data_IF_157461714508
#
_entry.id   IF_157461714508
#
_cell.length_a   1.000
_cell.length_b   1.000
_cell.length_c   1.000
_cell.angle_alpha   90.00
_cell.angle_beta   90.00
_cell.angle_gamma   90.00
#
_symmetry.space_group_name_H-M   'P 1'
#
loop_
_entity.id
_entity.type
_entity.pdbx_description
1 polymer ?
#
# COMPACT_ATOMS: atom_id res chain seq x y z
N UNK A 1 -3.49 -11.18 -39.45
CA UNK A 1 -2.92 -11.57 -37.98
C UNK A 1 -1.43 -12.01 -39.06
N UNK A 2 -0.10 -11.78 -39.31
CA UNK A 2 0.94 -12.18 -39.33
C UNK A 2 1.68 -13.11 -38.84
N UNK A 3 1.77 -14.41 -39.34
CA UNK A 3 2.78 -15.44 -38.69
C UNK A 3 4.07 -14.59 -38.64
N UNK A 4 4.73 -15.74 -37.75
CA UNK A 4 6.16 -15.37 -37.31
C UNK A 4 6.61 -16.16 -38.97
N UNK A 5 7.79 -15.21 -39.96
CA UNK A 5 8.31 -15.79 -40.83
C UNK A 5 9.96 -16.33 -40.31
N UNK A 6 10.22 -16.74 -39.05
CA UNK A 6 11.21 -17.23 -39.06
C UNK A 6 11.06 -17.28 -37.09
N UNK A 7 11.92 -18.49 -36.49
CA UNK A 7 11.69 -18.95 -35.47
C UNK A 7 12.87 -17.90 -34.65
N UNK A 8 11.71 -17.29 -33.35
CA UNK A 8 12.16 -16.69 -32.34
C UNK A 8 13.05 -17.64 -31.03
N UNK A 9 14.22 -17.49 -30.85
CA UNK A 9 14.35 -17.58 -29.45
C UNK A 9 13.92 -17.21 -28.62
N UNK A 10 13.45 -17.92 -27.49
CA UNK A 10 13.15 -16.91 -25.80
C UNK A 10 13.94 -17.21 -25.11
N UNK A 11 14.55 -16.83 -24.32
CA UNK A 11 15.49 -17.09 -23.45
C UNK A 11 14.72 -16.97 -21.88
N UNK A 12 14.32 -17.67 -21.33
CA UNK A 12 14.06 -18.24 -20.29
C UNK A 12 15.07 -17.54 -18.90
N UNK A 13 14.55 -16.84 -18.06
CA UNK A 13 14.90 -16.26 -16.79
C UNK A 13 14.69 -17.47 -16.04
N UNK A 14 15.72 -18.88 -15.25
CA UNK A 14 15.29 -20.20 -14.42
C UNK A 14 15.34 -19.86 -13.00
N UNK A 15 15.80 -18.25 -12.59
CA UNK A 15 15.56 -18.37 -11.29
C UNK A 15 15.34 -17.08 -10.76
N UNK A 16 14.32 -17.02 -9.28
CA UNK A 16 13.71 -15.92 -8.73
C UNK A 16 15.00 -14.30 -8.79
N UNK A 17 15.39 -14.17 -9.53
CA UNK A 17 16.46 -13.27 -9.79
C UNK A 17 16.25 -12.35 -11.02
N UNK A 18 16.43 -11.14 -11.28
CA UNK A 18 16.02 -9.62 -12.06
C UNK A 18 17.09 -9.05 -12.13
N UNK A 19 17.64 -8.34 -13.16
CA UNK A 19 18.11 -7.16 -12.93
C UNK A 19 17.15 -6.47 -13.48
N UNK A 20 17.56 -5.03 -12.77
CA UNK A 20 17.05 -3.55 -13.04
C UNK A 20 17.80 -2.37 -13.10
N UNK A 21 17.31 -1.44 -14.40
CA UNK A 21 18.51 -0.35 -14.46
C UNK A 21 18.21 0.25 -13.35
N UNK A 22 19.16 1.10 -12.77
CA UNK A 22 18.98 1.22 -11.08
C UNK A 22 18.88 3.32 -11.87
N UNK A 23 18.29 4.35 -10.91
CA UNK A 23 17.72 5.35 -11.38
C UNK A 23 19.53 5.74 -11.23
N UNK A 24 19.65 6.95 -11.67
CA UNK A 24 20.53 8.04 -11.67
C UNK A 24 20.80 8.76 -10.44
N UNK A 25 21.95 9.05 -9.93
CA UNK A 25 22.09 9.55 -8.56
C UNK A 25 21.92 9.16 -7.04
N UNK A 26 21.44 7.79 -7.34
CA UNK A 26 21.07 6.43 -6.31
C UNK A 26 21.80 5.95 -5.97
N UNK A 27 22.20 5.10 -4.99
CA UNK A 27 22.28 4.54 -4.06
C UNK A 27 21.62 3.25 -3.15
N UNK A 28 21.40 1.73 -3.87
CA UNK A 28 20.90 0.80 -3.48
C UNK A 28 21.78 0.02 -2.67
N UNK A 29 21.53 0.14 -0.95
CA UNK A 29 22.41 -0.42 -0.44
C UNK A 29 21.38 -2.44 -0.31
N UNK A 30 22.64 -3.12 0.12
CA UNK A 30 22.30 -4.78 0.27
C UNK A 30 21.29 -4.77 1.02
N UNK A 31 20.05 -5.70 1.01
CA UNK A 31 19.19 -5.92 2.06
C UNK A 31 17.88 -4.69 1.94
N UNK A 32 17.80 -4.01 0.87
CA UNK A 32 17.01 -2.64 0.96
C UNK A 32 16.09 -3.21 0.13
N UNK A 33 14.69 -3.01 0.63
CA UNK A 33 13.20 -3.23 -0.38
C UNK A 33 13.65 -2.40 -1.66
N UNK A 34 13.72 -2.73 -2.69
CA UNK A 34 13.68 -1.87 -4.12
C UNK A 34 12.19 -1.49 -4.57
N UNK A 35 11.93 -0.36 -4.64
CA UNK A 35 10.98 0.19 -6.08
C UNK A 35 11.43 0.50 -7.37
N UNK A 36 9.84 0.21 -8.36
CA UNK A 36 10.54 1.06 -9.46
C UNK A 36 9.29 2.03 -9.64
N UNK A 37 10.19 3.21 -9.65
CA UNK A 37 9.86 4.33 -10.18
C UNK A 37 8.55 4.56 -11.13
N UNK A 38 7.98 5.49 -11.55
CA UNK A 38 6.91 5.48 -12.97
C UNK A 38 7.61 5.51 -14.76
N UNK A 39 9.45 5.63 -14.28
CA UNK A 39 9.89 5.44 -15.32
C UNK A 39 10.42 4.13 -15.46
N UNK A 40 10.10 3.11 -14.75
CA UNK A 40 10.67 1.83 -14.67
C UNK A 40 12.29 1.79 -14.01
N UNK A 41 13.14 2.65 -13.02
CA UNK A 41 14.18 2.44 -12.65
C UNK A 41 14.36 2.50 -11.22
N UNK A 42 14.97 1.00 -10.99
CA UNK A 42 15.23 0.50 -9.60
C UNK A 42 15.70 1.61 -8.82
N UNK A 43 15.00 1.90 -7.78
CA UNK A 43 15.56 2.72 -6.33
C UNK A 43 14.93 2.50 -4.99
N UNK A 44 15.52 3.08 -4.06
CA UNK A 44 15.59 2.09 -2.54
C UNK A 44 13.73 2.49 -2.81
N UNK A 45 13.31 1.66 -2.07
CA UNK A 45 11.42 1.36 -1.89
C UNK A 45 10.87 2.88 -1.60
N UNK A 46 10.61 3.48 -2.50
CA UNK A 46 8.96 4.78 -2.00
C UNK A 46 7.67 4.39 -2.29
N UNK A 47 7.22 4.91 -1.11
CA UNK A 47 5.57 4.31 -1.36
C UNK A 47 4.69 4.64 -2.65
N UNK A 48 4.14 4.24 -3.25
CA UNK A 48 3.33 4.47 -4.25
C UNK A 48 4.52 3.49 -5.44
N UNK A 49 6.15 3.14 -5.21
CA UNK A 49 6.50 2.50 -6.45
C UNK A 49 5.78 0.84 -6.51
N UNK A 50 6.17 0.68 -7.48
CA UNK A 50 5.70 -0.93 -8.10
C UNK A 50 7.27 -1.68 -7.22
N UNK A 51 6.96 -2.58 -6.12
CA UNK A 51 7.63 -3.18 -5.53
C UNK A 51 8.21 -4.43 -6.76
N UNK A 52 9.90 -4.11 -6.59
CA UNK A 52 10.47 -5.14 -7.48
C UNK A 52 10.81 -5.96 -6.91
N UNK A 53 11.24 -5.95 -5.63
CA UNK A 53 11.67 -7.12 -4.40
C UNK A 53 12.76 -6.74 -3.62
N UNK A 54 13.46 -7.86 -2.98
CA UNK A 54 14.70 -7.53 -2.07
C UNK A 54 15.82 -8.07 -2.83
N UNK A 55 17.05 -6.63 -2.98
CA UNK A 55 18.33 -7.02 -3.51
C UNK A 55 19.50 -7.61 -2.21
N UNK A 56 19.79 -8.35 -3.12
CA UNK A 56 20.85 -8.94 -2.06
C UNK A 56 22.31 -8.65 -2.45
N UNK A 57 22.30 -7.29 -3.26
CA UNK A 57 23.44 -6.59 -3.35
C UNK A 57 23.81 -5.47 -3.06
N UNK A 58 24.49 -4.51 -3.18
CA UNK A 58 24.46 -3.49 -2.95
C UNK A 58 24.87 -2.39 -4.18
N UNK A 59 24.44 -1.54 -4.95
CA UNK A 59 24.35 -0.70 -6.27
C UNK A 59 24.83 0.44 -5.99
N UNK A 60 26.19 1.34 -6.76
CA UNK A 60 26.02 2.61 -5.91
C UNK A 60 26.31 3.41 -7.55
N UNK A 61 24.84 4.16 -7.84
CA UNK A 61 24.88 4.39 -9.07
C UNK A 61 24.83 6.30 -8.94
N UNK A 62 25.36 6.68 -7.82
CA UNK A 62 25.72 8.24 -7.46
C UNK A 62 26.38 9.32 -8.09
N UNK A 63 26.94 9.03 -9.30
CA UNK A 63 27.44 9.87 -10.27
C UNK A 63 27.00 9.61 -11.50
N UNK A 64 26.24 8.96 -12.11
CA UNK A 64 25.80 8.07 -13.22
C UNK A 64 24.63 8.59 -13.99
N UNK A 65 24.29 8.23 -15.00
CA UNK A 65 23.06 8.15 -15.62
C UNK A 65 22.03 7.31 -15.45
N UNK A 66 20.36 7.14 -15.96
CA UNK A 66 19.47 6.24 -15.73
C UNK A 66 19.87 4.95 -16.80
N UNK A 67 20.09 4.17 -15.68
CA UNK A 67 20.47 2.39 -16.60
C UNK A 67 22.22 2.63 -16.77
N UNK A 68 22.87 3.17 -16.40
CA UNK A 68 24.18 2.93 -16.91
C UNK A 68 24.49 1.77 -15.35
N UNK A 69 23.83 1.10 -14.46
CA UNK A 69 24.61 0.18 -13.42
C UNK A 69 22.70 -1.29 -13.73
N UNK A 70 22.97 -1.72 -13.28
CA UNK A 70 21.36 -3.04 -12.77
C UNK A 70 21.87 -3.48 -11.51
N UNK A 71 20.66 -3.46 -11.09
CA UNK A 71 20.12 -3.86 -9.54
C UNK A 71 19.95 -5.64 -9.71
N UNK A 72 20.30 -6.27 -8.96
CA UNK A 72 20.04 -7.66 -9.21
C UNK A 72 18.76 -7.95 -7.84
N UNK A 73 17.48 -8.03 -8.24
CA UNK A 73 16.53 -8.15 -7.08
C UNK A 73 16.12 -10.07 -6.91
N UNK A 74 15.42 -10.17 -6.00
CA UNK A 74 15.05 -11.37 -6.01
C UNK A 74 13.33 -10.94 -6.17
N UNK A 75 12.34 -11.88 -6.92
CA UNK A 75 10.85 -11.64 -7.28
C UNK A 75 10.17 -12.70 -7.75
N UNK A 76 9.66 -12.28 -7.81
CA UNK A 76 8.43 -13.42 -7.77
C UNK A 76 8.03 -14.00 -6.04
N UNK A 77 7.99 -15.15 -5.89
CA UNK A 77 7.25 -15.73 -4.63
C UNK A 77 8.77 -16.21 -3.86
N UNK A 78 9.27 -15.49 -2.83
CA UNK A 78 10.08 -16.22 -2.46
C UNK A 78 10.41 -16.05 -0.70
N UNK A 79 10.97 -16.10 0.28
CA UNK A 79 10.71 -16.57 1.65
C UNK A 79 11.76 -15.49 2.27
N UNK A 80 11.98 -15.10 2.83
CA UNK A 80 13.28 -13.99 3.90
C UNK A 80 12.90 -14.40 5.08
N UNK A 81 13.65 -14.63 6.18
CA UNK A 81 13.90 -13.77 7.69
C UNK A 81 14.22 -12.66 7.09
N UNK A 82 13.23 -11.77 8.44
CA UNK A 82 13.17 -10.28 8.12
C UNK A 82 13.18 -9.69 9.86
N UNK A 83 13.53 -8.67 9.82
CA UNK A 83 13.10 -8.00 11.03
C UNK A 83 11.89 -7.29 11.03
N UNK A 84 10.41 -7.86 11.74
CA UNK A 84 9.85 -7.13 11.84
C UNK A 84 9.35 -7.00 13.39
N UNK A 85 9.16 -5.65 13.64
CA UNK A 85 9.00 -5.11 15.22
C UNK A 85 7.11 -5.36 15.39
N UNK A 86 7.10 -5.88 16.79
CA UNK A 86 5.76 -6.25 17.38
C UNK A 86 4.93 -7.52 17.00
N UNK A 87 5.81 -8.53 15.75
CA UNK A 87 5.28 -9.48 15.41
C UNK A 87 4.79 -10.76 16.63
N UNK A 88 4.05 -11.16 16.47
CA UNK A 88 3.41 -12.09 17.65
C UNK A 88 3.11 -13.90 16.51
N UNK A 89 3.34 -14.66 17.51
CA UNK A 89 2.38 -16.18 17.08
C UNK A 89 1.25 -16.38 16.12
N UNK A 90 0.47 -15.28 16.87
CA UNK A 90 -0.52 -15.16 15.97
C UNK A 90 -0.71 -14.67 14.84
N UNK A 91 0.26 -13.74 14.43
CA UNK A 91 0.33 -12.87 12.63
C UNK A 91 0.95 -14.51 11.99
N UNK A 92 1.58 -15.37 12.35
CA UNK A 92 1.92 -16.44 11.90
C UNK A 92 0.76 -17.40 11.42
N UNK A 93 -0.32 -17.49 12.38
CA UNK A 93 -1.71 -18.48 12.00
C UNK A 93 -2.83 -17.58 10.92
N UNK A 94 -2.94 -16.55 10.57
CA UNK A 94 -3.90 -15.88 10.08
C UNK A 94 -2.83 -15.12 8.88
N UNK A 95 -1.58 -15.35 8.76
CA UNK A 95 -0.80 -14.97 7.61
C UNK A 95 -0.36 -13.72 7.32
N UNK A 96 -0.10 -13.05 8.48
CA UNK A 96 -0.85 -11.40 8.09
C UNK A 96 -0.22 -10.97 7.41
N UNK A 97 -0.46 -9.63 6.92
CA UNK A 97 -0.43 -8.98 6.02
C UNK A 97 1.12 -8.37 6.40
N UNK A 98 2.28 -8.22 5.80
CA UNK A 98 3.36 -7.26 5.83
C UNK A 98 3.41 -6.12 4.97
N UNK A 99 3.99 -5.20 5.21
CA UNK A 99 3.98 -4.05 4.02
C UNK A 99 5.31 -3.40 4.45
N UNK A 100 5.77 -3.02 3.60
CA UNK A 100 6.63 -1.86 3.33
C UNK A 100 6.72 -0.40 3.29
N UNK A 101 7.17 0.32 4.79
CA UNK A 101 7.11 1.57 5.15
C UNK A 101 8.24 2.69 4.16
N UNK A 102 9.16 2.20 3.71
CA UNK A 102 10.50 2.85 3.12
C UNK A 102 11.69 0.98 2.78
N UNK A 103 12.69 1.49 2.40
CA UNK A 103 13.76 0.48 2.07
C UNK A 103 14.22 -0.26 2.68
N UNK A 104 13.79 -0.24 4.00
CA UNK A 104 14.60 -0.54 5.27
C UNK A 104 13.82 -1.39 6.24
N UNK A 105 12.27 -0.47 6.35
CA UNK A 105 11.32 -0.40 7.29
C UNK A 105 10.36 -1.74 7.21
N UNK A 106 10.26 -2.38 7.49
CA UNK A 106 8.85 -3.21 7.00
C UNK A 106 7.60 -3.13 8.55
N UNK A 107 6.53 -3.21 8.29
CA UNK A 107 5.52 -2.86 9.28
C UNK A 107 4.07 -3.79 8.91
N UNK A 108 3.23 -4.25 10.49
CA UNK A 108 2.17 -4.92 10.71
C UNK A 108 1.00 -4.25 9.90
N UNK A 109 1.14 -2.87 9.78
CA UNK A 109 0.17 -2.31 10.20
C UNK A 109 -0.49 -1.51 9.01
N UNK A 110 0.94 -0.56 8.59
CA UNK A 110 0.89 0.34 7.39
C UNK A 110 1.89 0.26 6.22
N UNK A 111 1.81 1.13 5.18
CA UNK A 111 2.52 0.88 4.09
C UNK A 111 2.02 0.32 2.99
N UNK A 112 2.69 0.06 1.77
CA UNK A 112 2.54 -1.13 0.61
C UNK A 112 2.29 -2.28 0.84
N UNK A 113 1.78 -3.19 0.90
CA UNK A 113 1.86 -4.74 1.11
C UNK A 113 2.67 -5.44 0.18
N UNK A 114 3.54 -5.97 0.49
CA UNK A 114 4.69 -6.78 0.00
C UNK A 114 4.88 -8.00 0.41
N UNK A 115 4.27 -8.51 1.24
CA UNK A 115 3.95 -9.66 1.76
C UNK A 115 3.59 -10.30 3.08
N UNK A 116 3.45 -11.57 3.23
CA UNK A 116 2.47 -11.87 4.44
C UNK A 116 3.56 -12.79 5.73
N UNK A 117 3.71 -12.82 6.44
CA UNK A 117 3.74 -13.60 7.72
C UNK A 117 3.55 -15.15 7.32
N UNK A 118 5.02 -16.04 7.95
CA UNK A 118 4.86 -17.56 7.33
C UNK A 118 5.32 -18.12 8.82
N UNK A 119 6.17 -17.58 9.20
CA UNK A 119 6.02 -18.35 10.19
C UNK A 119 6.70 -17.17 11.57
N UNK A 120 6.66 -17.22 12.89
CA UNK A 120 7.24 -16.75 13.90
C UNK A 120 8.32 -17.38 14.46
N UNK A 121 9.69 -16.72 14.47
CA UNK A 121 10.70 -17.10 14.48
C UNK A 121 11.09 -16.85 16.07
N UNK A 122 11.19 -15.44 16.06
CA UNK A 122 11.66 -14.70 17.72
C UNK A 122 10.70 -13.58 18.12
N UNK A 123 10.88 -13.12 18.94
CA UNK A 123 9.93 -11.84 18.84
C UNK A 123 11.11 -10.70 17.78
N UNK A 124 10.45 -9.64 17.54
CA UNK A 124 10.93 -9.07 16.29
C UNK A 124 10.96 -9.64 15.06
N UNK A 125 11.25 -10.62 14.98
CA UNK A 125 11.70 -11.62 14.01
C UNK A 125 10.81 -12.45 13.49
N UNK A 126 10.62 -12.37 12.01
CA UNK A 126 9.81 -13.09 11.50
C UNK A 126 10.28 -13.97 9.86
N UNK A 127 9.48 -15.08 9.58
CA UNK A 127 9.75 -15.65 8.06
C UNK A 127 8.69 -15.34 7.21
N UNK A 128 9.07 -14.03 6.02
CA UNK A 128 7.81 -13.51 5.34
C UNK A 128 8.32 -14.32 4.14
N UNK A 129 6.91 -14.15 3.62
CA UNK A 129 6.55 -14.59 1.89
C UNK A 129 6.30 -13.30 1.41
N UNK A 130 7.65 -12.80 0.47
CA UNK A 130 7.56 -12.16 -0.64
C UNK A 130 6.65 -12.25 -1.77
N UNK A 131 5.63 -10.89 -2.04
CA UNK A 131 5.59 -11.51 -3.47
C UNK A 131 5.21 -10.09 -4.46
N UNK A 132 6.00 -10.25 -5.38
CA UNK A 132 6.99 -8.73 -5.95
C UNK A 132 5.34 -8.36 -7.46
N UNK A 133 4.35 -9.35 -7.62
CA UNK A 133 3.07 -9.22 -8.70
C UNK A 133 2.23 -9.67 -7.82
N UNK A 134 1.47 -9.13 -6.76
CA UNK A 134 0.12 -9.68 -6.04
C UNK A 134 -1.16 -9.31 -7.04
N UNK A 135 -1.86 -9.97 -6.92
CA UNK A 135 -3.20 -9.89 -7.88
C UNK A 135 -4.12 -8.43 -7.19
N UNK A 136 -4.13 -8.17 -6.05
CA UNK A 136 -4.68 -7.18 -5.31
C UNK A 136 -3.97 -6.43 -5.08
N UNK A 137 -3.65 -4.87 -4.93
CA UNK A 137 -2.62 -4.28 -3.70
C UNK A 137 -3.63 -3.98 -2.72
N UNK A 138 -2.98 -3.49 -1.61
CA UNK A 138 -3.27 -3.17 -0.33
C UNK A 138 -2.33 -1.99 -0.30
N UNK A 139 -2.86 -0.62 0.02
CA UNK A 139 -2.61 0.30 0.65
C UNK A 139 -2.86 0.26 2.10
N UNK A 140 -1.54 0.68 3.07
CA UNK A 140 -2.73 1.30 4.18
C UNK A 140 -1.72 2.17 4.85
N UNK A 141 -2.41 3.46 5.57
CA UNK A 141 -2.28 4.61 6.30
C UNK A 141 -2.84 4.52 7.64
N UNK A 142 -2.19 4.80 8.65
CA UNK A 142 -2.55 4.93 10.25
C UNK A 142 -3.11 6.38 9.82
N UNK A 143 -3.97 6.77 10.23
CA UNK A 143 -4.81 8.01 11.13
C UNK A 143 -5.03 8.51 12.14
N UNK A 144 -4.70 9.69 12.76
CA UNK A 144 -4.74 9.47 14.20
C UNK A 144 -6.12 11.01 14.11
N UNK A 145 -6.63 11.30 15.28
CA UNK A 145 -7.92 11.95 15.08
C UNK A 145 -6.64 13.79 15.22
N UNK A 146 -5.49 13.92 15.60
CA UNK A 146 -4.95 14.85 15.56
C UNK A 146 -4.02 15.34 13.92
N UNK A 147 -4.60 14.69 13.14
CA UNK A 147 -4.16 14.48 11.93
C UNK A 147 -5.26 15.22 11.15
N UNK A 148 -6.57 14.95 11.50
CA UNK A 148 -7.71 15.48 10.53
C UNK A 148 -7.98 17.14 10.55
N UNK A 149 -8.08 17.56 9.46
CA UNK A 149 -8.44 19.38 9.24
C UNK A 149 -9.91 19.34 9.72
N UNK A 150 -10.63 20.28 10.26
CA UNK A 150 -11.98 20.54 11.39
C UNK A 150 -12.30 21.54 9.83
N UNK A 151 -14.02 20.97 9.72
CA UNK A 151 -14.57 22.07 8.33
C UNK A 151 -16.35 21.99 8.95
N UNK A 152 -16.60 21.54 9.97
CA UNK A 152 -17.56 21.81 10.78
C UNK A 152 -17.90 20.55 11.44
N UNK A 153 -19.06 20.02 11.19
CA UNK A 153 -19.36 18.74 12.00
C UNK A 153 -18.70 17.40 11.36
N UNK A 154 -17.93 17.42 10.64
CA UNK A 154 -16.44 16.76 9.70
C UNK A 154 -14.89 16.91 9.62
N UNK A 155 -14.15 16.03 9.73
CA UNK A 155 -13.12 16.12 9.69
C UNK A 155 -12.43 15.26 8.64
N UNK A 156 -11.26 15.81 7.89
CA UNK A 156 -10.74 15.00 7.11
C UNK A 156 -9.57 15.12 6.82
N UNK A 157 -8.67 13.85 6.10
CA UNK A 157 -6.94 14.19 6.05
C UNK A 157 -6.80 13.45 4.51
N UNK A 158 -5.91 13.52 4.03
CA UNK A 158 -5.70 13.31 2.74
C UNK A 158 -4.28 12.37 2.56
N UNK A 159 -5.15 11.19 2.69
CA UNK A 159 -3.52 10.17 2.56
C UNK A 159 -2.70 10.28 1.51
N UNK A 160 -1.25 10.38 2.30
CA UNK A 160 -0.19 10.80 1.43
C UNK A 160 0.29 10.09 0.44
N UNK A 161 -0.27 8.98 0.05
CA UNK A 161 0.02 8.14 -1.20
C UNK A 161 -1.37 8.14 -2.19
N UNK A 162 -1.28 8.37 -3.56
CA UNK A 162 -1.90 8.51 -4.43
C UNK A 162 -2.43 7.09 -4.79
N UNK A 163 -3.29 6.68 -5.38
CA UNK A 163 -3.81 5.12 -6.18
C UNK A 163 -3.43 5.83 -7.33
N UNK A 164 -2.52 4.46 -8.37
CA UNK A 164 -2.44 5.44 -9.48
C UNK A 164 -3.53 5.27 -10.47
N UNK A 165 -3.53 5.77 -12.01
CA UNK A 165 -4.43 5.58 -13.24
C UNK A 165 -4.07 3.92 -13.29
N UNK A 166 -5.84 4.08 -13.76
CA UNK A 166 -5.85 2.75 -14.41
C UNK A 166 -6.07 2.08 -13.49
N UNK A 167 -6.25 2.18 -11.81
CA UNK A 167 -6.61 1.35 -10.93
C UNK A 167 -8.19 0.92 -10.74
N UNK A 168 -8.73 -0.28 -10.50
CA UNK A 168 -10.06 -0.47 -9.93
C UNK A 168 -9.92 -0.66 -8.32
N UNK A 169 -10.65 0.32 -7.41
CA UNK A 169 -10.96 0.32 -6.12
C UNK A 169 -11.73 -0.72 -5.91
N UNK A 170 -11.33 -1.63 -5.14
CA UNK A 170 -12.35 -2.71 -4.51
C UNK A 170 -12.99 -2.61 -3.56
N UNK A 171 -12.31 -1.98 -2.62
CA UNK A 171 -13.34 -1.14 -1.76
C UNK A 171 -12.00 -0.96 -0.29
N UNK A 172 -12.30 -0.46 0.78
CA UNK A 172 -11.28 -0.10 1.68
C UNK A 172 -12.08 -0.91 3.22
N UNK A 173 -11.25 -1.00 4.19
CA UNK A 173 -11.21 -1.15 5.34
C UNK A 173 -10.49 -0.03 6.32
N UNK A 174 -11.18 -0.15 7.12
CA UNK A 174 -10.66 0.97 8.72
C UNK A 174 -10.42 -0.23 9.95
N UNK A 175 -9.52 -0.10 10.42
CA UNK A 175 -9.32 -0.87 11.80
C UNK A 175 -9.00 0.01 12.84
N UNK A 176 -10.33 -0.01 13.33
CA UNK A 176 -10.48 1.16 14.11
C UNK A 176 -9.56 1.11 16.05
N UNK A 177 -8.36 1.38 15.77
CA UNK A 177 -7.75 1.29 17.12
C UNK A 177 -8.41 1.66 18.43
N UNK A 178 -8.02 2.95 18.35
CA UNK A 178 -8.91 3.65 19.48
C UNK A 178 -10.29 4.29 18.67
N UNK A 179 -11.73 4.30 19.04
CA UNK A 179 -12.80 4.97 18.69
C UNK A 179 -12.71 6.26 18.90
N UNK A 180 -13.10 6.86 17.60
CA UNK A 180 -13.45 8.33 17.71
C UNK A 180 -14.79 9.09 18.68
N UNK A 181 -14.19 9.02 20.02
CA UNK A 181 -14.56 9.44 21.06
C UNK A 181 -15.22 10.69 21.56
N UNK A 182 -16.20 10.85 22.32
CA UNK A 182 -16.76 12.40 22.56
C UNK A 182 -17.87 12.49 21.95
N UNK A 183 -18.24 12.13 20.60
CA UNK A 183 -19.43 11.75 19.97
C UNK A 183 -19.89 10.35 20.04
N UNK A 184 -21.41 9.87 19.81
CA UNK A 184 -21.75 8.87 19.73
C UNK A 184 -22.06 8.75 18.59
N UNK A 185 -22.20 9.45 17.49
CA UNK A 185 -22.05 9.13 15.61
C UNK A 185 -21.34 9.54 14.90
N UNK A 186 -20.19 9.39 15.60
CA UNK A 186 -19.04 9.23 14.52
C UNK A 186 -18.67 8.50 13.64
N UNK A 187 -19.18 8.56 12.34
CA UNK A 187 -19.63 7.55 11.50
C UNK A 187 -17.60 8.08 10.09
N UNK A 188 -17.02 6.95 9.40
CA UNK A 188 -16.41 7.30 8.89
C UNK A 188 -16.51 6.74 6.86
N UNK A 189 -15.92 7.26 6.10
CA UNK A 189 -16.03 7.50 4.44
C UNK A 189 -14.81 7.23 3.91
N UNK A 190 -14.50 7.03 2.79
CA UNK A 190 -13.18 7.18 1.98
C UNK A 190 -14.07 7.20 0.80
N UNK A 191 -13.38 8.87 0.17
CA UNK A 191 -13.46 8.99 -1.32
C UNK A 191 -12.06 9.90 -1.51
N UNK A 192 -13.08 11.11 -2.13
CA UNK A 192 -12.14 11.69 -2.65
C UNK A 192 -12.08 13.26 -2.34
N UNK A 193 -11.07 14.57 -2.73
CA UNK A 193 -11.84 16.00 -2.57
C UNK A 193 -12.84 16.08 -3.76
N UNK A 194 -13.73 16.74 -2.93
CA UNK A 194 -15.03 16.94 -3.95
C UNK A 194 -15.72 15.68 -3.58
N UNK A 195 -15.88 14.45 -3.21
CA UNK A 195 -16.50 13.44 -3.49
C UNK A 195 -16.40 12.61 -2.24
N UNK A 196 -16.97 12.48 -1.04
CA UNK A 196 -16.49 12.21 -0.33
C UNK A 196 -17.30 10.25 0.03
N UNK A 197 -17.98 9.91 -0.77
CA UNK A 197 -18.29 8.94 -0.61
C UNK A 197 -17.89 8.01 -1.79
N UNK A 198 -17.17 8.14 -2.73
CA UNK A 198 -16.49 7.63 -3.34
C UNK A 198 -16.00 6.15 -3.92
N UNK A 199 -15.54 5.62 -2.52
CA UNK A 199 -14.97 4.86 -2.16
C UNK A 199 -15.82 3.90 -1.48
N UNK A 200 -17.16 4.65 -0.68
CA UNK A 200 -17.97 3.84 0.53
C UNK A 200 -19.32 4.27 -0.18
N UNK A 201 -20.19 2.90 -0.73
CA UNK A 201 -21.48 2.70 -0.50
C UNK A 201 -22.10 2.42 0.84
N UNK A 202 -21.52 2.04 1.68
CA UNK A 202 -22.22 2.51 2.83
C UNK A 202 -21.69 3.75 3.51
N UNK A 203 -22.16 4.87 3.58
CA UNK A 203 -22.27 5.91 4.17
C UNK A 203 -22.07 6.08 6.01
N UNK A 204 -22.48 5.09 6.36
CA UNK A 204 -22.81 5.02 8.19
C UNK A 204 -22.02 4.08 8.99
N UNK A 205 -20.34 3.69 8.31
CA UNK A 205 -20.03 2.97 8.77
C UNK A 205 -19.49 3.63 10.17
N UNK A 206 -19.70 3.00 11.02
CA UNK A 206 -19.46 3.28 12.77
C UNK A 206 -17.86 3.62 12.85
N UNK A 207 -17.74 4.59 13.85
CA UNK A 207 -15.76 4.66 14.33
C UNK A 207 -15.97 4.99 15.58
N UNK A 208 -17.45 5.13 16.37
CA UNK A 208 -17.10 5.75 17.57
C UNK A 208 -16.40 4.41 18.78
N UNK A 209 -16.58 3.54 18.05
CA UNK A 209 -15.79 1.95 19.37
C UNK A 209 -14.82 1.53 18.36
N UNK A 210 -13.61 1.14 19.63
CA UNK A 210 -12.45 0.09 18.31
C UNK A 210 -13.31 -0.95 18.06
N UNK A 211 -13.36 -1.32 16.39
CA UNK A 211 -13.80 -2.14 15.34
C UNK A 211 -13.17 -2.21 14.15
N UNK A 212 -13.68 -3.56 13.36
CA UNK A 212 -13.19 -3.09 11.93
C UNK A 212 -14.45 -3.00 11.05
N UNK A 213 -14.43 -2.00 10.09
CA UNK A 213 -15.22 -1.29 9.47
C UNK A 213 -14.99 -1.42 8.32
N UNK A 214 -15.61 -1.31 7.22
CA UNK A 214 -15.48 -0.67 5.99
C UNK A 214 -16.62 -1.06 4.42
N UNK A 215 -16.37 -0.58 3.85
CA UNK A 215 -17.30 -1.03 2.32
C UNK A 215 -16.64 -0.92 1.28
N UNK A 216 -17.36 -1.59 0.22
CA UNK A 216 -17.17 -1.68 -0.98
C UNK A 216 -17.63 -0.18 -1.91
N UNK A 217 -16.99 0.33 -3.53
CA UNK A 217 -17.59 1.63 -3.61
C UNK A 217 -18.93 1.54 -4.26
N UNK A 218 -19.42 2.64 -4.09
CA UNK A 218 -20.80 2.78 -4.67
C UNK A 218 -21.40 1.90 -6.02
N UNK A 219 -22.56 1.75 -5.80
CA UNK A 219 -22.62 0.97 -7.70
C UNK A 219 -23.38 2.27 -8.39
N UNK A 220 -23.64 3.15 -8.10
CA UNK A 220 -24.85 4.43 -8.80
C UNK A 220 -24.06 5.50 -9.53
N UNK A 221 -22.74 5.77 -9.99
CA UNK A 221 -22.23 5.66 -11.09
C UNK A 221 -21.08 5.19 -11.96
N UNK A 222 -20.85 5.53 -13.37
CA UNK A 222 -19.77 5.41 -14.28
C UNK A 222 -18.66 5.56 -13.11
N UNK A 223 -17.43 4.56 -13.39
CA UNK A 223 -16.01 5.14 -13.03
C UNK A 223 -16.18 5.20 -11.53
N UNK A 224 -16.97 5.25 -10.24
CA UNK A 224 -16.49 5.79 -8.81
C UNK A 224 -14.96 4.63 -8.54
N UNK A 225 -15.10 3.01 -8.72
CA UNK A 225 -13.93 1.99 -8.70
C UNK A 225 -13.15 2.25 -9.84
N UNK A 226 -13.35 2.95 -10.71
CA UNK A 226 -12.10 2.67 -11.88
C UNK A 226 -11.72 4.09 -11.83
N UNK A 227 -10.07 4.32 -12.00
CA UNK A 227 -9.47 5.62 -11.72
C UNK A 227 -9.10 6.01 -13.17
N UNK A 228 -9.44 7.04 -13.97
CA UNK A 228 -9.18 7.51 -15.05
C UNK A 228 -8.19 8.83 -15.07
N UNK A 229 -7.71 8.79 -13.34
CA UNK A 229 -6.07 9.29 -13.39
C UNK A 229 -5.78 8.75 -11.79
N UNK A 230 -4.68 9.37 -11.72
CA UNK A 230 -4.17 9.35 -10.00
C UNK A 230 -5.26 10.19 -8.82
N UNK A 231 -5.43 9.27 -8.03
CA UNK A 231 -6.39 9.76 -7.19
C UNK A 231 -5.60 9.90 -5.50
N UNK A 232 -5.66 10.95 -5.43
CA UNK A 232 -5.45 10.84 -3.33
C UNK A 232 -6.79 10.55 -2.56
N UNK A 233 -6.30 9.60 -2.12
CA UNK A 233 -7.79 8.79 -1.46
C UNK A 233 -7.86 9.79 -0.15
N UNK A 234 -9.10 10.12 -0.10
CA UNK A 234 -9.56 11.23 1.72
C UNK A 234 -9.98 10.57 2.35
N UNK A 235 -9.75 10.38 3.52
CA UNK A 235 -10.46 10.08 5.03
C UNK A 235 -11.21 10.79 5.34
N UNK A 236 -12.85 10.79 5.74
CA UNK A 236 -13.54 12.08 6.14
C UNK A 236 -14.29 11.16 7.71
N UNK A 237 -14.07 11.24 8.45
CA UNK A 237 -14.64 11.37 9.68
C UNK A 237 -16.26 12.75 10.08
N UNK A 238 -17.48 11.80 10.06
CA UNK A 238 -18.29 12.88 10.49
C UNK A 238 -18.99 12.26 11.47
N UNK A 239 -18.84 13.69 12.55
CA UNK A 239 -19.70 13.33 14.39
C UNK A 239 -21.13 14.12 14.15
N UNK A 240 -21.31 14.58 15.23
CA UNK A 240 -22.65 15.03 15.46
C UNK A 240 -22.69 16.24 14.97
N UNK A 241 -23.02 17.82 15.66
CA UNK A 241 -22.83 19.07 15.35
C UNK A 241 -21.76 19.97 15.03
N UNK A 242 -20.47 19.24 15.26
CA UNK A 242 -19.15 20.05 15.42
C UNK A 242 -17.94 18.60 15.78
N UNK A 243 -17.05 18.63 14.35
CA UNK A 243 -15.81 17.70 14.48
C UNK A 243 -14.96 17.93 16.13
N UNK A 244 -15.39 19.16 16.60
CA UNK A 244 -14.71 19.44 17.65
C UNK A 244 -15.04 18.58 19.42
N UNK A 245 -16.25 18.08 18.55
CA UNK A 245 -16.95 17.07 19.86
C UNK A 245 -16.10 16.36 19.85
N UNK A 246 -15.57 15.26 18.64
CA UNK A 246 -14.93 14.61 18.89
C UNK A 246 -13.19 14.36 19.95
N UNK A 247 -12.76 13.78 20.52
CA UNK A 247 -11.42 14.41 21.64
C UNK A 247 -10.62 13.07 21.14
N UNK A 248 -10.43 11.92 21.23
CA UNK A 248 -9.35 10.92 20.43
C UNK A 248 -10.35 10.18 19.31
N UNK A 249 -9.19 9.49 18.95
CA UNK A 249 -9.34 8.67 17.77
C UNK A 249 -7.96 8.24 16.88
N UNK A 250 -8.19 6.88 16.91
CA UNK A 250 -7.18 6.10 15.68
C UNK A 250 -7.65 5.28 14.84
N UNK A 251 -7.14 4.88 13.47
CA UNK A 251 -7.53 3.87 12.68
C UNK A 251 -6.31 3.90 11.85
N UNK A 252 -6.07 2.43 11.39
CA UNK A 252 -5.44 1.72 9.80
C UNK A 252 -6.80 1.84 8.51
N UNK A 253 -6.28 2.80 7.79
CA UNK A 253 -7.21 2.69 6.84
C UNK A 253 -6.55 2.04 5.74
N UNK A 254 -6.99 0.50 4.83
CA UNK A 254 -6.54 -0.16 4.45
C UNK A 254 -7.63 0.16 2.69
N UNK A 255 -6.77 0.62 1.84
CA UNK A 255 -7.49 0.64 -0.24
C UNK A 255 -7.05 -0.86 -0.08
N UNK A 256 -8.56 -1.23 -0.57
CA UNK A 256 -7.43 -2.36 -1.38
C UNK A 256 -7.96 -2.50 -3.35
N UNK A 257 -7.45 -2.12 -4.24
CA UNK A 257 -7.63 -2.37 -5.65
C UNK A 257 -6.73 -3.02 -6.39
N UNK A 258 -6.89 -3.11 -7.49
CA UNK A 258 -6.17 -4.12 -8.74
C UNK A 258 -5.36 -2.98 -9.06
N UNK A 259 -4.42 -3.53 -9.24
CA UNK A 259 -2.78 -2.68 -10.11
C UNK A 259 -3.55 -2.07 -11.35
N UNK A 260 -2.76 -1.41 -11.59
CA UNK A 260 -3.53 -0.06 -13.21
C UNK A 260 -3.55 -1.33 -14.49
N UNK A 261 -4.47 -1.42 -14.95
CA UNK A 261 -5.30 -2.39 -16.28
C UNK A 261 -4.46 -1.13 -17.26
N UNK A 262 -3.80 -1.89 -17.73
CA UNK A 262 -3.18 -1.01 -19.10
C UNK A 262 -4.50 -0.47 -19.98
N UNK A 263 -4.72 0.26 -19.87
CA UNK A 263 -6.52 0.79 -20.82
C UNK A 263 -5.43 1.57 -22.24
#
# INVERSE_FOLDING_TARGET
MAALTQDTTWIESRGEEADFPVAATTNIYQGSVVGLNASGYARPFVIGDKFAGITLEGRNNNSSVDGDLNVCCKRGKFYLEVALAGVALSDAVIEASVYAQDSGTLSLRSGFKVGKVVAYLRSGVALVLFETNPQFHVLSETVAFGDFTDVDASGYIDLSTPIPEGSVVLGWQADVKTGFTGNTTAVVQVGESGNVDRFSAKLDSSCVAADVVGSAPPSVAANQGYLAAAVTPRVTVTGGTDFTAISAGEMDIKIIYLPALRV
#
